data_IF_751519032540
#
_entry.id   IF_751519032540
#
_cell.length_a   1.000
_cell.length_b   1.000
_cell.length_c   1.000
_cell.angle_alpha   90.00
_cell.angle_beta   90.00
_cell.angle_gamma   90.00
#
_symmetry.space_group_name_H-M   'P 1'
#
loop_
_entity.id
_entity.type
_entity.pdbx_description
1 polymer ?
#
# COMPACT_ATOMS: atom_id res chain seq x y z
N UNK A 1 -11.62 13.35 -7.89
CA UNK A 1 -10.57 13.49 -6.69
C UNK A 1 -10.91 13.90 -5.41
N UNK A 2 -11.22 15.28 -5.55
CA UNK A 2 -12.07 15.91 -4.84
C UNK A 2 -13.17 15.25 -3.90
N UNK A 3 -14.28 15.06 -4.25
CA UNK A 3 -15.57 14.24 -3.49
C UNK A 3 -15.28 12.89 -2.46
N UNK A 4 -14.43 11.85 -3.92
CA UNK A 4 -13.33 10.95 -3.27
C UNK A 4 -12.80 10.83 -1.71
N UNK A 5 -11.67 12.00 -1.57
CA UNK A 5 -11.16 12.66 -0.51
C UNK A 5 -11.95 13.07 0.26
N UNK A 6 -12.85 14.08 -0.01
CA UNK A 6 -13.82 14.23 1.39
C UNK A 6 -14.39 12.90 2.26
N UNK A 7 -14.95 12.07 1.17
CA UNK A 7 -15.39 10.47 1.60
C UNK A 7 -14.83 10.32 2.47
N UNK A 8 -13.63 9.81 1.79
CA UNK A 8 -12.49 9.09 2.70
C UNK A 8 -12.15 9.65 4.40
N UNK A 9 -12.75 10.70 4.19
CA UNK A 9 -12.04 11.72 5.85
C UNK A 9 -14.10 11.38 6.48
N UNK A 10 -14.38 10.90 5.87
CA UNK A 10 -16.31 11.23 6.82
C UNK A 10 -16.06 10.17 8.11
N UNK A 11 -16.49 10.30 8.72
CA UNK A 11 -17.32 9.55 10.01
C UNK A 11 -17.63 8.57 9.68
N UNK A 12 -18.93 8.06 8.97
CA UNK A 12 -19.41 7.31 8.46
C UNK A 12 -18.17 5.96 7.46
N UNK A 13 -18.23 4.82 7.86
CA UNK A 13 -17.63 3.39 7.18
C UNK A 13 -18.15 3.34 6.40
N UNK A 14 -18.79 3.66 6.14
CA UNK A 14 -19.70 3.25 4.66
C UNK A 14 -19.15 3.88 3.12
N UNK A 15 -19.46 5.19 3.77
CA UNK A 15 -18.79 6.91 3.03
C UNK A 15 -17.37 6.73 2.95
N UNK A 16 -16.13 5.83 3.47
CA UNK A 16 -15.06 5.35 3.50
C UNK A 16 -14.87 4.38 2.02
N UNK A 17 -15.43 3.32 2.69
CA UNK A 17 -15.33 2.16 1.59
C UNK A 17 -15.75 2.83 0.33
N UNK A 18 -16.85 3.30 -0.11
CA UNK A 18 -17.39 3.76 -1.43
C UNK A 18 -15.56 4.75 -2.03
N UNK A 19 -15.63 5.68 -0.99
CA UNK A 19 -14.09 6.37 -1.49
C UNK A 19 -13.27 5.23 -2.22
N UNK A 20 -12.75 4.30 -1.24
CA UNK A 20 -11.54 3.21 -1.50
C UNK A 20 -11.81 2.49 -2.77
N UNK A 21 -13.38 2.22 -2.90
CA UNK A 21 -13.70 1.84 -4.54
C UNK A 21 -13.49 2.58 -5.47
N UNK A 22 -13.43 4.04 -5.18
CA UNK A 22 -13.45 4.70 -6.15
C UNK A 22 -11.94 4.63 -7.06
N UNK A 23 -11.15 5.23 -5.75
CA UNK A 23 -10.03 4.98 -5.95
C UNK A 23 -9.13 3.74 -6.68
N UNK A 24 -10.00 2.73 -6.33
CA UNK A 24 -9.24 1.79 -6.94
C UNK A 24 -9.74 1.71 -8.17
N UNK A 25 -10.97 1.92 -8.65
CA UNK A 25 -11.30 2.59 -10.06
C UNK A 25 -10.50 3.42 -10.94
N UNK A 26 -10.21 4.07 -10.41
CA UNK A 26 -9.23 5.30 -10.38
C UNK A 26 -7.81 4.71 -10.98
N UNK A 27 -7.00 3.93 -9.97
CA UNK A 27 -5.98 2.92 -10.10
C UNK A 27 -5.94 2.07 -11.53
N UNK A 28 -7.15 1.56 -12.12
CA UNK A 28 -7.56 0.70 -13.20
C UNK A 28 -7.05 1.79 -14.39
N UNK A 29 -7.37 2.62 -14.32
CA UNK A 29 -7.25 3.22 -15.42
C UNK A 29 -6.17 4.93 -15.25
N UNK A 30 -5.47 4.76 -14.88
CA UNK A 30 -4.40 5.57 -14.71
C UNK A 30 -2.77 5.18 -15.65
N UNK A 31 -2.78 6.59 -16.31
CA UNK A 31 -1.80 6.17 -17.22
C UNK A 31 -0.74 6.58 -16.55
N UNK A 32 0.30 5.70 -15.91
CA UNK A 32 1.70 6.23 -15.05
C UNK A 32 2.52 5.47 -16.18
N UNK A 33 3.36 6.32 -16.38
CA UNK A 33 4.50 6.28 -17.35
C UNK A 33 6.25 6.70 -16.40
N UNK A 34 6.39 5.85 -15.38
CA UNK A 34 7.61 6.45 -14.73
C UNK A 34 7.88 5.54 -13.39
N UNK A 35 8.97 5.54 -13.09
CA UNK A 35 9.51 5.05 -11.35
C UNK A 35 8.97 5.71 -10.83
N UNK A 36 8.29 5.24 -9.38
CA UNK A 36 8.17 6.04 -8.30
C UNK A 36 8.70 5.26 -6.87
N UNK A 37 9.03 5.67 -6.04
CA UNK A 37 9.75 4.55 -5.40
C UNK A 37 9.16 5.64 -3.40
N UNK A 38 8.83 4.65 -2.30
CA UNK A 38 8.58 5.39 -1.44
C UNK A 38 9.15 5.00 -0.26
N UNK A 39 10.40 6.30 -0.18
CA UNK A 39 11.29 6.04 1.18
C UNK A 39 10.99 6.64 2.20
N UNK A 40 10.92 5.96 3.19
CA UNK A 40 10.52 5.69 4.60
C UNK A 40 12.27 6.68 5.05
N UNK A 41 11.36 7.57 5.68
CA UNK A 41 12.07 8.77 6.85
C UNK A 41 11.70 8.94 8.09
N UNK A 42 12.50 8.58 9.04
CA UNK A 42 12.09 8.79 10.64
C UNK A 42 12.99 10.24 10.41
N UNK A 43 11.91 11.30 10.63
CA UNK A 43 12.38 12.81 10.33
C UNK A 43 11.90 12.50 12.25
N UNK A 44 12.76 12.60 13.05
CA UNK A 44 12.76 13.31 14.78
C UNK A 44 12.37 14.84 14.65
N UNK A 45 10.97 14.79 14.53
CA UNK A 45 10.43 15.84 14.76
C UNK A 45 9.47 16.04 16.18
N UNK A 46 9.97 16.76 17.21
CA UNK A 46 9.58 16.68 18.15
C UNK A 46 8.67 17.56 18.50
N UNK A 47 7.52 17.62 19.59
CA UNK A 47 6.32 18.25 19.50
C UNK A 47 4.91 17.81 18.70
N UNK A 48 3.80 17.06 19.21
CA UNK A 48 2.60 17.27 18.95
C UNK A 48 1.98 16.76 17.49
N UNK A 49 2.06 15.23 17.00
CA UNK A 49 1.08 14.84 16.35
C UNK A 49 1.39 13.31 15.87
N UNK A 50 1.09 13.00 16.11
CA UNK A 50 1.22 11.11 15.63
C UNK A 50 0.86 10.92 14.32
N UNK A 51 2.22 11.54 13.34
CA UNK A 51 2.19 10.54 11.59
C UNK A 51 3.51 10.59 11.31
N UNK A 52 3.64 9.45 11.45
CA UNK A 52 4.90 8.88 10.29
C UNK A 52 5.00 9.72 9.02
N UNK A 53 6.11 10.57 8.96
CA UNK A 53 6.01 11.04 7.56
C UNK A 53 6.93 10.43 6.53
N UNK A 54 6.28 9.58 5.97
CA UNK A 54 7.11 8.59 4.79
C UNK A 54 7.29 10.34 3.49
N UNK A 55 8.33 10.42 2.68
CA UNK A 55 8.97 10.83 2.18
C UNK A 55 8.90 10.09 0.98
N UNK A 56 8.10 10.85 -0.23
CA UNK A 56 7.69 10.34 -1.46
C UNK A 56 9.09 10.84 -2.63
N UNK A 57 9.98 9.68 -2.72
CA UNK A 57 11.04 10.13 -3.29
C UNK A 57 10.64 9.54 -5.17
N UNK A 58 10.74 10.54 -6.48
CA UNK A 58 10.27 9.78 -7.63
C UNK A 58 11.69 10.13 -8.57
N UNK A 59 12.41 9.60 -8.90
CA UNK A 59 13.01 9.87 -9.79
C UNK A 59 12.61 9.57 -11.33
N UNK A 60 12.25 10.36 -11.71
CA UNK A 60 11.66 9.71 -13.39
C UNK A 60 11.90 10.50 -14.60
N UNK A 61 12.02 9.98 -15.62
CA UNK A 61 12.69 10.13 -17.33
C UNK A 61 11.30 10.09 -17.59
N UNK A 62 10.11 10.92 -17.58
CA UNK A 62 9.35 11.03 -18.37
C UNK A 62 9.33 11.31 -19.76
N UNK A 63 9.06 10.34 -21.14
CA UNK A 63 8.88 10.72 -22.63
C UNK A 63 8.06 11.01 -23.18
N UNK A 64 6.72 11.74 -21.96
CA UNK A 64 5.63 12.21 -22.19
C UNK A 64 5.27 13.56 -21.34
N UNK A 65 5.36 15.01 -21.25
CA UNK A 65 5.75 15.93 -20.23
C UNK A 65 4.20 16.29 -20.01
N UNK A 66 3.52 15.32 -19.31
CA UNK A 66 1.91 16.05 -18.22
C UNK A 66 2.49 15.75 -17.07
N UNK A 67 3.05 17.16 -16.63
CA UNK A 67 2.93 16.85 -14.75
C UNK A 67 2.14 16.57 -13.98
N UNK A 68 0.61 16.38 -14.66
CA UNK A 68 -0.57 16.30 -13.87
C UNK A 68 -0.71 14.67 -13.39
N UNK A 69 -0.44 13.57 -14.43
CA UNK A 69 -0.61 12.43 -13.64
C UNK A 69 0.14 12.08 -12.80
N UNK A 70 1.41 12.65 -13.03
CA UNK A 70 2.67 12.75 -11.42
C UNK A 70 1.67 13.08 -10.36
N UNK A 71 1.62 13.93 -10.23
CA UNK A 71 0.76 14.91 -9.21
C UNK A 71 -0.44 13.78 -8.58
N UNK A 72 -1.30 13.09 -9.48
CA UNK A 72 -2.71 12.49 -9.13
C UNK A 72 -2.16 11.37 -8.94
N UNK A 73 -1.09 10.20 -9.40
CA UNK A 73 -0.31 9.08 -8.64
C UNK A 73 -0.12 9.78 -7.53
N UNK A 74 0.89 10.63 -7.02
CA UNK A 74 1.36 11.11 -5.51
C UNK A 74 0.27 10.79 -4.58
N UNK A 75 -0.77 11.71 -5.42
CA UNK A 75 -1.96 12.01 -4.25
C UNK A 75 -2.74 10.61 -4.13
N UNK A 76 -3.17 9.85 -4.87
CA UNK A 76 -3.66 8.74 -4.50
C UNK A 76 -2.76 7.77 -4.39
N UNK A 77 -1.39 7.49 -3.86
CA UNK A 77 -0.35 7.16 -2.86
C UNK A 77 -0.52 7.39 -1.72
N UNK A 78 -0.64 8.97 -1.57
CA UNK A 78 -0.67 9.92 -0.42
C UNK A 78 -2.02 9.36 0.12
N UNK A 79 -3.23 8.73 -0.02
CA UNK A 79 -4.50 8.32 -0.13
C UNK A 79 -4.50 6.72 0.15
N UNK A 80 -4.13 6.00 -0.21
CA UNK A 80 -3.98 4.58 0.04
C UNK A 80 -2.80 4.34 1.38
N UNK A 81 -2.05 5.33 1.87
CA UNK A 81 -1.57 5.52 2.88
C UNK A 81 -2.53 5.50 4.41
N UNK A 82 -3.29 6.63 4.12
CA UNK A 82 -4.18 6.95 4.31
C UNK A 82 -5.01 5.83 5.07
N UNK A 83 -5.70 5.23 4.04
CA UNK A 83 -6.51 3.71 3.93
C UNK A 83 -5.91 2.57 4.82
N UNK A 84 -4.77 2.63 4.63
CA UNK A 84 -3.87 1.38 5.79
C UNK A 84 -3.80 2.39 7.22
N UNK A 85 -4.10 3.47 7.58
CA UNK A 85 -4.28 3.77 8.82
C UNK A 85 -5.98 3.49 9.43
N UNK A 86 -6.88 3.42 8.56
CA UNK A 86 -8.11 3.34 9.04
C UNK A 86 -8.71 1.64 9.36
N UNK A 87 -9.98 1.53 9.98
CA UNK A 87 -10.56 0.50 10.74
C UNK A 87 -10.49 -1.22 9.72
N UNK A 88 -10.14 -1.98 10.06
CA UNK A 88 -10.18 -3.33 9.46
C UNK A 88 -11.06 -3.33 8.22
N UNK A 89 -12.02 -3.05 8.35
CA UNK A 89 -13.19 -3.36 7.01
C UNK A 89 -12.95 -2.62 5.86
N UNK A 90 -12.11 -1.29 5.94
CA UNK A 90 -11.67 -0.27 4.83
C UNK A 90 -10.45 -0.87 4.48
N UNK A 91 -9.49 -1.48 5.29
CA UNK A 91 -8.28 -1.83 4.94
C UNK A 91 -8.36 -3.26 4.01
N UNK A 92 -9.32 -3.89 4.33
CA UNK A 92 -9.45 -5.24 3.72
C UNK A 92 -10.20 -5.27 2.63
N UNK A 93 -11.05 -3.98 2.50
CA UNK A 93 -11.82 -3.89 0.51
C UNK A 93 -10.34 -2.83 -0.35
N UNK A 94 -9.70 -2.73 0.44
CA UNK A 94 -8.06 -2.04 -0.48
C UNK A 94 -7.40 -3.49 -0.59
N UNK A 95 -6.96 -4.11 0.18
CA UNK A 95 -6.70 -5.51 -0.02
C UNK A 95 -7.16 -6.69 -1.28
N UNK A 96 -8.08 -6.66 -0.94
CA UNK A 96 -8.80 -7.36 -1.69
C UNK A 96 -8.70 -6.59 -3.46
N UNK A 97 -9.17 -5.30 -3.44
CA UNK A 97 -9.70 -4.45 -4.72
C UNK A 97 -7.90 -4.60 -5.32
N UNK A 98 -6.83 -4.55 -4.46
CA UNK A 98 -5.53 -4.17 -4.88
C UNK A 98 -5.39 -5.25 -6.36
N UNK A 99 -5.21 -6.27 -6.50
CA UNK A 99 -5.19 -7.20 -7.40
C UNK A 99 -5.64 -7.33 -8.32
N UNK A 100 -6.58 -6.88 -8.83
CA UNK A 100 -7.88 -6.40 -10.03
C UNK A 100 -7.05 -5.09 -10.52
N UNK A 101 -6.88 -4.28 -9.61
CA UNK A 101 -6.67 -2.82 -10.08
C UNK A 101 -5.02 -3.22 -10.63
N UNK A 102 -4.17 -3.77 -10.22
CA UNK A 102 -2.60 -4.17 -10.82
C UNK A 102 -3.15 -4.80 -11.97
N UNK A 103 -3.50 -5.60 -12.57
CA UNK A 103 -3.81 -6.27 -13.79
C UNK A 103 -4.00 -5.67 -14.88
N UNK A 104 -4.89 -4.21 -14.55
CA UNK A 104 -5.43 -3.42 -15.36
C UNK A 104 -4.23 -2.22 -15.56
N UNK A 105 -3.32 -2.31 -14.70
CA UNK A 105 -1.92 -1.18 -14.79
C UNK A 105 -0.92 -1.56 -13.65
N UNK A 106 -0.27 -2.51 -14.63
CA UNK A 106 0.75 -2.93 -14.17
C UNK A 106 2.14 -2.42 -13.61
N UNK A 107 2.32 -0.89 -14.06
CA UNK A 107 3.41 0.36 -13.94
C UNK A 107 2.93 0.60 -12.35
N UNK A 108 2.35 0.15 -11.59
CA UNK A 108 1.63 0.58 -10.27
C UNK A 108 1.88 -0.33 -9.41
N UNK A 109 2.73 -1.65 -10.11
CA UNK A 109 3.02 -3.15 -9.24
C UNK A 109 3.92 -2.68 -8.31
N UNK A 110 5.25 -2.20 -8.25
CA UNK A 110 6.40 -1.91 -7.50
C UNK A 110 5.84 -0.98 -6.64
N UNK A 111 4.88 0.04 -6.57
CA UNK A 111 4.85 0.78 -5.60
C UNK A 111 3.89 0.49 -4.54
N UNK A 112 2.85 -0.16 -5.01
CA UNK A 112 1.86 -0.67 -4.32
C UNK A 112 2.46 -1.75 -3.56
N UNK A 113 3.26 -2.72 -4.14
CA UNK A 113 3.95 -3.91 -3.50
C UNK A 113 4.90 -3.23 -2.05
N UNK A 114 5.33 -2.51 -2.56
CA UNK A 114 6.43 -1.64 -1.76
C UNK A 114 5.67 -1.19 -0.30
N UNK A 115 4.80 -0.69 -0.51
CA UNK A 115 3.31 -0.01 0.06
C UNK A 115 2.70 -1.25 1.10
N UNK A 116 2.48 -2.38 0.81
CA UNK A 116 1.74 -3.65 0.94
C UNK A 116 2.75 -4.33 2.10
N UNK A 117 4.34 -4.17 1.49
CA UNK A 117 5.16 -5.00 2.67
C UNK A 117 5.45 -4.18 3.83
N UNK A 118 5.72 -2.65 3.71
CA UNK A 118 5.88 -1.62 4.49
C UNK A 118 4.62 -1.97 5.41
N UNK A 119 3.77 -2.08 5.28
CA UNK A 119 2.21 -2.57 6.19
C UNK A 119 2.88 -4.21 7.02
N UNK A 120 3.40 -5.03 6.11
CA UNK A 120 3.64 -6.26 6.67
C UNK A 120 4.93 -6.25 7.48
N UNK A 121 5.58 -5.53 7.06
CA UNK A 121 6.54 -5.40 7.93
C UNK A 121 6.53 -4.98 9.37
N UNK A 122 5.77 -3.95 9.68
CA UNK A 122 4.86 -3.71 10.94
C UNK A 122 4.36 -4.98 11.99
N UNK A 123 4.13 -5.81 11.39
CA UNK A 123 3.44 -7.07 12.14
C UNK A 123 4.56 -8.29 12.15
N UNK A 124 5.71 -7.94 11.43
CA UNK A 124 6.56 -9.10 11.15
C UNK A 124 7.91 -8.79 12.77
N UNK A 125 8.18 -9.53 13.14
CA UNK A 125 9.54 -9.12 13.80
C UNK A 125 10.69 -10.58 13.29
N UNK A 126 11.82 -9.56 13.17
CA UNK A 126 12.78 -9.95 12.57
C UNK A 126 14.01 -11.08 13.42
N UNK A 127 13.38 -10.75 14.49
CA UNK A 127 14.86 -10.86 16.01
C UNK A 127 14.55 -12.53 15.66
N UNK A 128 15.25 -12.93 15.88
CA UNK A 128 15.84 -14.72 15.82
C UNK A 128 15.27 -15.13 17.07
N UNK A 129 15.24 -14.52 17.94
CA UNK A 129 14.86 -14.74 19.43
C UNK A 129 13.14 -15.49 19.85
N UNK A 130 12.59 -15.03 18.72
CA UNK A 130 10.96 -15.25 19.14
C UNK A 130 10.40 -16.62 18.03
N UNK A 131 10.05 -17.31 18.83
CA UNK A 131 9.32 -18.59 18.39
C UNK A 131 7.84 -18.21 17.38
N UNK A 132 7.22 -17.32 17.14
CA UNK A 132 6.29 -16.80 16.64
C UNK A 132 6.99 -15.31 15.87
N UNK A 133 7.21 -14.89 14.40
CA UNK A 133 7.75 -14.27 13.75
C UNK A 133 6.32 -12.97 13.78
N UNK A 134 4.94 -13.58 13.74
CA UNK A 134 4.36 -12.47 12.93
C UNK A 134 3.94 -11.94 14.75
N UNK A 135 3.43 -11.06 15.13
CA UNK A 135 2.82 -10.13 15.94
C UNK A 135 1.08 -10.25 15.67
N UNK A 136 0.59 -10.97 15.76
CA UNK A 136 -0.82 -11.33 15.70
C UNK A 136 -1.94 -10.43 16.90
N UNK A 137 -0.89 -10.20 18.22
CA UNK A 137 -1.84 -9.08 19.03
C UNK A 137 -2.31 -7.60 18.31
N UNK A 138 -0.98 -7.11 17.16
CA UNK A 138 -1.58 -6.06 16.45
C UNK A 138 -2.88 -5.88 15.32
N UNK A 139 -3.30 -7.29 15.48
CA UNK A 139 -4.15 -7.36 14.15
C UNK A 139 -5.88 -7.25 14.94
N UNK A 140 -5.59 -6.79 15.98
CA UNK A 140 -6.72 -6.65 17.17
C UNK A 140 -7.10 -5.67 17.78
N UNK A 141 -8.01 -5.00 18.02
CA UNK A 141 -7.86 -3.73 18.76
C UNK A 141 -9.10 -3.96 19.77
N UNK A 142 -8.94 -3.87 20.97
CA UNK A 142 -10.42 -3.51 21.77
C UNK A 142 -10.97 -2.57 22.04
N UNK A 143 -12.34 -2.59 21.63
CA UNK A 143 -13.26 -1.14 21.68
C UNK A 143 -14.34 -1.66 22.37
N UNK A 144 -14.71 -0.60 23.33
CA UNK A 144 -15.66 -0.83 24.68
C UNK A 144 -15.94 -1.78 25.14
N UNK A 145 -15.08 -2.88 25.05
CA UNK A 145 -14.93 -4.16 25.69
C UNK A 145 -14.85 -5.11 24.22
N UNK A 146 -15.49 -5.08 23.53
CA UNK A 146 -14.93 -5.94 21.89
C UNK A 146 -13.78 -5.71 21.57
N UNK A 147 -13.69 -7.19 21.22
CA UNK A 147 -12.13 -7.36 20.79
C UNK A 147 -12.93 -7.11 18.81
N UNK A 148 -12.48 -6.62 18.19
CA UNK A 148 -12.85 -6.10 16.41
C UNK A 148 -11.05 -6.35 16.05
N UNK A 149 -11.82 -6.76 14.68
CA UNK A 149 -10.60 -6.85 13.70
C UNK A 149 -9.62 -5.49 13.46
N UNK A 150 -8.54 -4.99 13.38
CA UNK A 150 -8.05 -4.17 13.25
C UNK A 150 -7.25 -4.47 12.08
N UNK A 151 -6.56 -5.33 11.43
CA UNK A 151 -5.36 -5.27 10.45
C UNK A 151 -6.05 -7.08 10.30
N UNK A 152 -7.00 -7.13 9.03
CA UNK A 152 -7.21 -8.25 7.98
C UNK A 152 -5.82 -8.91 7.27
N UNK A 153 -5.25 -9.31 8.70
CA UNK A 153 -4.05 -10.01 7.94
C UNK A 153 -3.76 -10.95 6.99
N UNK A 154 -4.83 -11.94 6.44
CA UNK A 154 -4.84 -12.44 5.96
C UNK A 154 -5.63 -12.33 4.36
N UNK A 155 -6.20 -11.19 4.43
CA UNK A 155 -6.26 -10.27 3.28
C UNK A 155 -4.34 -9.27 2.86
N UNK A 156 -3.91 -8.82 3.69
CA UNK A 156 -2.87 -8.61 3.41
C UNK A 156 -2.03 -9.18 2.47
N UNK A 157 -1.50 -10.49 3.26
CA UNK A 157 -0.81 -11.40 2.70
C UNK A 157 -0.92 -11.79 1.13
N UNK A 158 -2.24 -12.20 1.16
CA UNK A 158 -3.17 -12.97 0.03
C UNK A 158 -2.81 -11.93 -1.11
N UNK A 159 -3.04 -10.55 -0.75
CA UNK A 159 -2.52 -9.19 -1.57
C UNK A 159 -1.44 -9.60 -2.15
N UNK A 160 -0.34 -9.14 -1.67
CA UNK A 160 1.18 -9.39 -1.88
C UNK A 160 1.38 -10.58 -2.59
N UNK A 161 0.91 -11.83 -2.06
CA UNK A 161 1.06 -13.11 -2.53
C UNK A 161 0.32 -13.15 -4.09
N UNK A 162 -0.73 -12.69 -4.49
CA UNK A 162 -1.53 -12.31 -5.67
C UNK A 162 -0.69 -11.15 -6.41
N UNK A 163 0.14 -10.80 -6.03
CA UNK A 163 0.77 -9.28 -7.11
C UNK A 163 2.17 -9.76 -7.05
N UNK A 164 2.65 -10.93 -6.40
CA UNK A 164 3.87 -11.40 -6.36
C UNK A 164 3.40 -12.33 -7.60
N UNK A 165 2.87 -13.34 -7.16
CA UNK A 165 2.35 -14.45 -8.48
C UNK A 165 2.57 -13.99 -9.95
N UNK A 166 2.07 -12.93 -9.98
CA UNK A 166 1.64 -12.11 -11.55
C UNK A 166 2.87 -12.10 -12.42
N UNK A 167 4.28 -11.85 -11.28
CA UNK A 167 5.15 -11.77 -12.61
C UNK A 167 5.27 -13.42 -13.34
N UNK A 168 5.23 -14.72 -12.44
CA UNK A 168 5.40 -15.84 -13.45
C UNK A 168 4.81 -16.04 -14.33
N UNK A 169 3.69 -15.17 -14.95
CA UNK A 169 2.90 -15.18 -16.04
C UNK A 169 3.61 -14.84 -17.46
N UNK A 170 4.48 -13.94 -17.47
CA UNK A 170 5.03 -13.20 -18.70
C UNK A 170 6.02 -13.31 -18.65
N UNK A 171 6.46 -14.49 -20.15
CA UNK A 171 7.94 -14.19 -20.51
C UNK A 171 7.65 -12.92 -21.71
N UNK A 172 8.59 -12.10 -21.60
CA UNK A 172 9.15 -10.48 -22.01
C UNK A 172 9.90 -9.91 -21.05
N UNK A 173 10.88 -9.89 -20.95
CA UNK A 173 12.67 -8.83 -20.89
C UNK A 173 12.80 -7.85 -19.78
N UNK A 174 13.17 -8.53 -18.86
CA UNK A 174 14.72 -8.35 -18.21
C UNK A 174 14.61 -6.62 -17.08
N UNK A 175 13.61 -6.03 -16.70
CA UNK A 175 14.23 -4.83 -16.19
C UNK A 175 13.03 -4.68 -14.60
N UNK A 176 12.20 -5.29 -14.97
CA UNK A 176 10.94 -4.47 -13.54
C UNK A 176 10.96 -6.18 -13.17
N UNK A 177 11.33 -7.54 -13.24
CA UNK A 177 11.07 -8.41 -12.47
C UNK A 177 12.06 -8.67 -11.56
N UNK A 178 13.19 -8.29 -11.65
CA UNK A 178 14.24 -8.19 -10.69
C UNK A 178 14.14 -7.68 -9.73
N UNK A 179 13.29 -6.05 -9.70
CA UNK A 179 12.83 -5.28 -8.96
C UNK A 179 12.02 -5.52 -7.82
N UNK A 180 11.13 -6.27 -8.31
CA UNK A 180 10.22 -6.99 -7.31
C UNK A 180 10.71 -8.51 -6.61
N UNK A 181 11.06 -9.18 -7.02
CA UNK A 181 11.95 -10.28 -6.36
C UNK A 181 13.35 -9.65 -5.03
N UNK A 182 14.14 -8.83 -5.66
CA UNK A 182 15.26 -8.01 -4.65
C UNK A 182 14.51 -7.77 -3.85
N UNK A 183 13.54 -6.65 -4.30
CA UNK A 183 12.67 -5.89 -3.04
C UNK A 183 11.80 -6.95 -1.61
N UNK A 184 11.28 -8.22 -2.39
CA UNK A 184 11.38 -9.36 -1.45
C UNK A 184 12.63 -10.12 -0.66
N UNK A 185 13.34 -10.36 -1.11
CA UNK A 185 15.11 -10.94 -0.73
C UNK A 185 15.45 -9.67 0.26
N UNK A 186 15.27 -8.62 0.17
CA UNK A 186 15.99 -7.82 0.92
C UNK A 186 15.02 -7.44 1.90
N UNK A 187 13.92 -7.31 2.20
CA UNK A 187 12.74 -7.79 3.11
C UNK A 187 13.25 -8.80 3.78
N UNK A 188 13.14 -10.09 3.61
CA UNK A 188 13.68 -11.21 4.36
C UNK A 188 15.03 -11.39 4.66
N UNK A 189 16.48 -10.34 4.15
CA UNK A 189 17.45 -10.18 4.22
C UNK A 189 17.65 -9.43 5.61
N UNK A 190 16.19 -9.05 6.11
CA UNK A 190 16.59 -7.75 7.04
C UNK A 190 16.24 -8.28 8.56
#
# INVERSE_FOLDING_TARGET
MLVLRKALFHRDIEARKVAVSGYLMILKKLNFIGKVSLSQSQTSISSQASSASLIIKADVYTNAGNPSSKTMCLEIMGLLKRVLMQQGAVKQLLYVGLYDAILQNRSLRDIVLELLLGQFEKLYDSSDDSDLPLRFNLCFQELKGNIVMDEPLADLITSICLILLESESIVDEDEYDLSAQKMLEDFLQS
#
